data_IF_924023104692
#
_entry.id   IF_924023104692
#
_cell.length_a   1.000
_cell.length_b   1.000
_cell.length_c   1.000
_cell.angle_alpha   90.00
_cell.angle_beta   90.00
_cell.angle_gamma   90.00
#
_symmetry.space_group_name_H-M   'P 1'
#
loop_
_entity.id
_entity.type
_entity.pdbx_description
1 polymer ?
#
# COMPACT_ATOMS: atom_id res chain seq x y z
N UNK A 1 33.60 -48.87 0.04
CA UNK A 1 33.77 -47.83 -0.26
C UNK A 1 32.74 -47.57 -1.04
N UNK A 2 31.55 -47.29 -0.13
CA UNK A 2 30.31 -46.59 -0.58
C UNK A 2 29.93 -45.78 -0.07
N UNK A 3 30.34 -44.56 0.34
CA UNK A 3 30.07 -43.01 1.16
C UNK A 3 29.11 -42.57 0.13
N UNK A 4 27.56 -42.84 0.61
CA UNK A 4 26.31 -41.93 -0.15
C UNK A 4 26.95 -41.10 -0.22
N UNK A 5 26.00 -40.36 -1.74
CA UNK A 5 25.53 -38.94 -1.81
C UNK A 5 24.57 -39.13 -1.06
N UNK A 6 24.70 -37.96 -0.39
CA UNK A 6 23.67 -37.22 0.53
C UNK A 6 22.56 -36.17 -0.29
N UNK A 7 21.58 -37.05 -1.04
CA UNK A 7 20.53 -36.53 -2.10
C UNK A 7 19.35 -35.87 -1.08
N UNK A 8 19.95 -35.38 0.15
CA UNK A 8 18.48 -35.25 0.98
C UNK A 8 18.51 -34.20 1.54
N UNK A 9 19.59 -32.91 1.40
CA UNK A 9 19.63 -31.45 2.08
C UNK A 9 17.95 -31.05 1.90
N UNK A 10 17.43 -31.29 2.59
CA UNK A 10 15.91 -31.09 2.14
C UNK A 10 15.85 -29.87 2.38
N UNK A 11 15.13 -29.02 1.75
CA UNK A 11 15.47 -27.60 2.03
C UNK A 11 14.81 -26.85 3.09
N UNK A 12 15.67 -25.94 3.57
CA UNK A 12 15.20 -25.13 4.88
C UNK A 12 13.86 -24.80 4.83
N UNK A 13 13.13 -25.01 5.65
CA UNK A 13 11.16 -24.35 5.96
C UNK A 13 11.53 -22.92 5.57
N UNK A 14 10.84 -22.80 3.65
CA UNK A 14 10.68 -21.40 3.28
C UNK A 14 9.60 -21.08 4.33
N UNK A 15 10.73 -19.82 5.43
CA UNK A 15 9.34 -19.45 6.80
C UNK A 15 8.45 -18.30 5.71
N UNK A 16 7.75 -18.54 5.47
CA UNK A 16 6.27 -17.98 5.02
C UNK A 16 5.97 -16.87 5.96
N UNK A 17 7.06 -15.89 5.43
CA UNK A 17 6.73 -14.39 6.64
C UNK A 17 5.31 -14.13 6.31
N UNK A 18 4.41 -14.21 7.37
CA UNK A 18 3.40 -13.86 7.74
C UNK A 18 2.79 -12.56 7.19
N UNK A 19 1.51 -12.23 7.42
CA UNK A 19 1.39 -10.88 6.36
C UNK A 19 1.90 -9.77 7.73
N UNK A 20 3.04 -9.02 6.70
CA UNK A 20 3.34 -7.99 7.86
C UNK A 20 3.03 -6.82 7.82
N UNK A 21 2.80 -6.56 9.30
CA UNK A 21 1.95 -5.39 9.58
C UNK A 21 2.05 -3.91 8.60
N UNK A 22 1.73 -3.26 8.30
CA UNK A 22 1.82 -1.71 7.84
C UNK A 22 3.07 -0.93 8.45
N UNK A 23 3.55 -0.24 8.11
CA UNK A 23 4.51 0.73 8.37
C UNK A 23 3.75 1.67 8.58
N UNK A 24 4.30 2.53 9.94
CA UNK A 24 4.05 3.95 10.28
C UNK A 24 4.32 5.17 8.65
N UNK A 25 5.10 4.74 7.70
CA UNK A 25 5.32 5.75 6.60
C UNK A 25 3.87 5.24 5.52
N UNK A 26 3.93 3.84 5.28
CA UNK A 26 2.47 3.92 5.03
C UNK A 26 1.51 4.16 5.38
N UNK A 27 1.09 4.28 6.42
CA UNK A 27 0.29 5.10 7.51
C UNK A 27 0.18 6.45 7.50
N UNK A 28 0.67 7.29 7.21
CA UNK A 28 1.18 8.10 7.24
C UNK A 28 0.89 9.01 5.47
N UNK A 29 1.46 8.03 4.74
CA UNK A 29 0.89 8.01 3.07
C UNK A 29 -0.95 8.22 3.00
N UNK A 30 -1.60 6.75 3.42
CA UNK A 30 -2.96 6.83 3.46
C UNK A 30 -3.84 8.22 4.02
N UNK A 31 -2.73 8.67 5.29
CA UNK A 31 -4.04 9.70 5.69
C UNK A 31 -3.85 10.66 5.36
N UNK A 32 -2.61 10.99 4.62
CA UNK A 32 -2.65 12.61 3.65
C UNK A 32 -3.10 11.98 2.35
N UNK A 33 -3.40 11.19 1.65
CA UNK A 33 -4.34 11.00 0.55
C UNK A 33 -5.82 10.74 1.04
N UNK A 34 -6.16 10.25 2.48
CA UNK A 34 -7.53 10.96 2.34
C UNK A 34 -7.94 12.12 2.87
N UNK A 35 -7.05 12.98 3.60
CA UNK A 35 -7.34 14.56 3.37
C UNK A 35 -7.09 15.06 2.78
N UNK A 36 -6.58 14.63 1.21
CA UNK A 36 -6.29 15.54 0.01
C UNK A 36 -7.31 15.12 -0.87
N UNK A 37 -8.36 13.96 -0.39
CA UNK A 37 -9.63 13.63 -0.66
C UNK A 37 -10.94 14.27 -0.31
N UNK A 38 -10.42 15.25 0.88
CA UNK A 38 -11.48 15.18 1.85
C UNK A 38 -11.92 14.52 2.50
N UNK A 39 -11.60 13.46 2.76
CA UNK A 39 -12.46 12.10 3.67
C UNK A 39 -12.19 12.03 5.01
N UNK A 40 -12.79 12.54 6.03
CA UNK A 40 -12.35 13.12 7.21
C UNK A 40 -13.29 11.64 8.00
N UNK A 41 -14.24 11.59 7.55
CA UNK A 41 -15.13 10.23 8.11
C UNK A 41 -14.12 9.03 8.34
N UNK A 42 -14.24 8.22 9.57
CA UNK A 42 -14.29 6.78 9.92
C UNK A 42 -14.84 6.27 8.28
N UNK A 43 -16.43 6.29 8.13
CA UNK A 43 -17.23 5.37 7.84
C UNK A 43 -16.29 5.06 6.21
N UNK A 44 -16.91 6.58 6.13
CA UNK A 44 -15.97 6.44 4.61
C UNK A 44 -14.97 5.94 4.27
N UNK A 45 -13.76 6.33 5.04
CA UNK A 45 -12.15 5.78 5.07
C UNK A 45 -12.88 4.29 5.09
N UNK A 46 -13.41 3.91 5.73
CA UNK A 46 -13.29 2.50 5.62
C UNK A 46 -13.97 1.83 4.30
N UNK A 47 -15.45 2.45 3.78
CA UNK A 47 -15.70 2.10 2.69
C UNK A 47 -15.40 2.02 1.39
N UNK A 48 -14.00 3.37 1.15
CA UNK A 48 -13.15 3.38 0.09
C UNK A 48 -12.12 2.53 0.07
N UNK A 49 -12.01 1.88 1.68
CA UNK A 49 -10.52 0.72 1.73
C UNK A 49 -11.43 -0.63 1.37
N UNK A 50 -12.46 -0.69 1.55
CA UNK A 50 -13.46 -2.10 0.98
C UNK A 50 -13.48 -2.09 0.00
N UNK A 51 -13.63 -0.68 -1.18
CA UNK A 51 -13.98 -0.74 -2.29
C UNK A 51 -12.70 -1.25 -3.20
N UNK A 52 -11.36 -0.23 -2.57
CA UNK A 52 -9.99 -0.66 -3.35
C UNK A 52 -9.72 -1.89 -3.03
N UNK A 53 -9.58 -2.30 -1.93
CA UNK A 53 -8.97 -3.71 -1.36
C UNK A 53 -10.28 -4.71 -1.88
N UNK A 54 -11.18 -4.67 -1.52
CA UNK A 54 -12.28 -5.81 -1.56
C UNK A 54 -11.92 -6.58 -0.05
N UNK A 55 -11.66 -5.81 1.02
CA UNK A 55 -11.73 -6.23 2.36
C UNK A 55 -11.95 -5.31 3.17
N UNK A 56 -13.30 -5.57 3.91
CA UNK A 56 -13.64 -5.09 5.00
C UNK A 56 -13.01 -5.30 5.81
N UNK A 57 -12.05 -4.10 6.71
CA UNK A 57 -11.50 -3.66 7.39
C UNK A 57 -12.27 -3.21 9.14
N UNK A 58 -12.02 -3.36 10.29
CA UNK A 58 -12.64 -2.97 11.12
C UNK A 58 -11.50 -1.64 11.76
N UNK A 59 -10.31 -2.04 11.55
CA UNK A 59 -9.28 -0.93 12.20
C UNK A 59 -8.50 -0.88 10.75
N UNK A 60 -7.90 0.54 10.66
CA UNK A 60 -6.72 0.35 9.86
C UNK A 60 -5.39 -0.13 10.42
N UNK A 61 -5.39 0.03 11.78
CA UNK A 61 -4.23 -0.86 12.25
C UNK A 61 -3.88 -2.44 12.16
N UNK A 62 -5.16 -3.30 11.64
CA UNK A 62 -5.12 -4.54 11.08
C UNK A 62 -4.79 -4.53 9.71
N UNK A 63 -4.48 -3.81 9.07
CA UNK A 63 -3.98 -3.30 7.81
C UNK A 63 -2.81 -4.26 7.35
N UNK A 64 -2.59 -5.66 6.89
CA UNK A 64 -1.09 -5.40 5.98
C UNK A 64 -0.60 -4.47 5.03
N UNK A 65 1.16 -4.64 5.30
CA UNK A 65 1.40 -3.85 4.08
C UNK A 65 1.35 -3.86 2.50
N UNK A 66 0.94 -5.29 2.25
CA UNK A 66 -0.01 -6.02 1.15
C UNK A 66 -1.01 -5.11 0.77
N UNK A 67 -1.81 -5.21 1.69
CA UNK A 67 -3.39 -4.14 1.48
C UNK A 67 -3.36 -2.77 1.78
N UNK A 68 -2.45 -2.57 2.47
CA UNK A 68 -1.76 -0.80 2.66
C UNK A 68 -0.97 -0.56 1.55
N UNK A 69 -0.60 -0.87 0.59
CA UNK A 69 0.10 -0.91 -1.01
C UNK A 69 -0.80 -0.78 -1.72
N UNK A 70 -2.05 -1.70 -1.30
CA UNK A 70 -2.88 -1.43 -3.12
C UNK A 70 -3.90 -0.61 -2.56
N UNK A 71 -3.83 -0.10 -1.35
CA UNK A 71 -4.70 0.94 -0.49
C UNK A 71 -4.54 2.43 -1.32
N UNK A 72 -3.35 2.92 -1.09
CA UNK A 72 -1.90 3.65 -1.54
C UNK A 72 -2.18 3.77 -2.94
N UNK A 73 -2.31 2.99 -3.91
CA UNK A 73 -2.11 3.06 -5.48
C UNK A 73 -3.46 3.34 -5.45
N UNK A 74 -4.44 2.73 -5.13
CA UNK A 74 -6.00 3.43 -5.27
C UNK A 74 -6.46 4.65 -5.23
N UNK A 75 -6.45 5.05 -3.99
CA UNK A 75 -6.03 6.83 -3.59
C UNK A 75 -5.22 7.90 -4.43
N UNK A 76 -4.19 7.16 -4.78
CA UNK A 76 -3.65 8.36 -5.81
C UNK A 76 -3.94 8.11 -7.31
N UNK A 77 -4.64 6.90 -7.45
CA UNK A 77 -5.55 6.96 -9.12
C UNK A 77 -6.68 7.79 -8.56
N UNK A 78 -7.40 7.51 -7.58
CA UNK A 78 -8.65 8.93 -7.55
C UNK A 78 -8.08 9.99 -7.21
N UNK A 79 -7.04 10.50 -6.72
CA UNK A 79 -6.65 11.63 -6.50
C UNK A 79 -6.04 12.29 -8.28
N UNK A 80 -5.47 11.75 -9.15
CA UNK A 80 -5.13 11.46 -9.70
C UNK A 80 -6.96 11.87 -10.88
N UNK A 81 -7.39 11.51 -11.03
CA UNK A 81 -8.71 11.29 -11.45
C UNK A 81 -9.54 12.43 -11.09
N UNK A 82 -9.50 12.91 -9.69
CA UNK A 82 -10.45 13.92 -9.12
C UNK A 82 -9.43 15.50 -9.46
N UNK A 83 -8.29 15.34 -9.57
CA UNK A 83 -7.77 16.88 -10.31
C UNK A 83 -7.89 17.11 -11.91
N UNK A 84 -8.18 15.41 -12.26
CA UNK A 84 -8.29 15.72 -13.60
C UNK A 84 -9.59 17.01 -13.97
N UNK A 85 -10.35 16.46 -13.06
CA UNK A 85 -11.83 17.03 -13.21
C UNK A 85 -11.59 18.31 -12.95
N UNK A 86 -11.23 18.55 -11.86
CA UNK A 86 -11.19 20.45 -11.86
C UNK A 86 -10.16 21.10 -12.59
N UNK A 87 -8.73 20.74 -12.81
CA UNK A 87 -7.94 21.44 -13.53
C UNK A 87 -7.56 20.86 -14.93
N UNK A 88 -8.23 21.36 -16.18
CA UNK A 88 -7.11 21.25 -17.68
C UNK A 88 -5.78 21.75 -17.76
N UNK A 89 -5.49 21.20 -16.02
CA UNK A 89 -3.60 21.28 -16.00
C UNK A 89 -2.81 20.56 -14.78
N UNK A 90 -3.60 19.73 -14.69
CA UNK A 90 -3.01 18.70 -13.75
C UNK A 90 -1.38 18.68 -13.68
N UNK A 91 -0.82 19.31 -14.61
CA UNK A 91 1.08 19.59 -14.66
C UNK A 91 1.80 20.36 -13.43
N UNK A 92 0.58 21.42 -13.13
CA UNK A 92 1.08 22.47 -12.07
C UNK A 92 1.63 22.52 -10.87
N UNK A 93 1.47 21.33 -10.36
CA UNK A 93 1.48 20.75 -8.60
C UNK A 93 2.34 19.67 -9.15
N UNK A 94 3.86 19.83 -9.60
CA UNK A 94 4.58 19.19 -8.91
C UNK A 94 6.02 19.89 -8.57
N UNK A 95 5.36 20.17 -7.09
CA UNK A 95 6.32 20.81 -6.16
C UNK A 95 6.93 19.90 -5.79
N UNK A 96 8.07 19.17 -5.96
CA UNK A 96 9.21 18.72 -5.17
C UNK A 96 8.75 17.26 -4.06
N UNK A 97 9.19 15.92 -4.85
CA UNK A 97 10.17 15.45 -4.13
C UNK A 97 10.34 13.63 -5.06
N UNK A 98 11.49 14.09 -5.60
CA UNK A 98 12.12 13.28 -6.91
C UNK A 98 12.92 11.95 -5.26
N UNK A 99 12.21 11.05 -5.21
CA UNK A 99 12.99 9.97 -4.59
C UNK A 99 13.69 9.22 -4.70
N UNK A 100 14.23 9.09 -6.47
CA UNK A 100 15.31 8.45 -7.12
C UNK A 100 16.25 9.14 -7.06
N UNK A 101 17.16 9.13 -5.89
CA UNK A 101 18.78 9.36 -6.06
C UNK A 101 19.11 8.56 -4.72
N UNK A 102 19.20 7.31 -5.20
CA UNK A 102 20.34 6.40 -4.58
C UNK A 102 19.77 4.72 -5.09
N UNK A 103 20.31 4.01 -5.77
CA UNK A 103 21.39 3.31 -5.86
C UNK A 103 21.51 2.55 -6.92
#
# INVERSE_FOLDING_TARGET
>A
MSDEVSLFDTGAPKSVAGPRAMSDSQRQVIRDAFARLGVSGARDQFDIVEEVTGHRIVSVNNMNERTAQALIIGLHRRLETAGRQRTGNAWADREEDTWIDRL
#
